data_IF_413272121702
#
_entry.id   IF_413272121702
#
_cell.length_a   1.000
_cell.length_b   1.000
_cell.length_c   1.000
_cell.angle_alpha   90.00
_cell.angle_beta   90.00
_cell.angle_gamma   90.00
#
_symmetry.space_group_name_H-M   'P 1'
#
loop_
_entity.id
_entity.type
_entity.pdbx_description
1 polymer ?
#
# COMPACT_ATOMS: atom_id res chain seq x y z
N UNK A 1 -17.25 -18.61 32.03
CA UNK A 1 -15.83 -18.75 31.22
C UNK A 1 -15.15 -19.28 32.45
N UNK A 2 -14.72 -20.51 32.42
CA UNK A 2 -14.25 -21.12 33.27
C UNK A 2 -12.55 -21.18 32.73
N UNK A 3 -11.62 -20.10 33.49
CA UNK A 3 -9.97 -19.88 33.30
C UNK A 3 -9.38 -20.99 34.26
N UNK A 4 -9.54 -22.41 32.76
CA UNK A 4 -8.21 -23.12 33.59
C UNK A 4 -6.95 -22.91 32.07
N UNK A 5 -6.63 -22.40 31.85
CA UNK A 5 -5.14 -22.17 31.03
C UNK A 5 -4.00 -22.38 32.41
N UNK A 6 -3.12 -22.87 31.97
CA UNK A 6 -2.09 -23.09 32.63
C UNK A 6 -1.19 -21.35 32.10
N UNK A 7 -0.79 -20.89 33.36
CA UNK A 7 0.00 -19.68 33.57
C UNK A 7 1.35 -20.15 33.35
N UNK A 8 1.97 -21.16 34.00
CA UNK A 8 3.78 -21.12 34.00
C UNK A 8 3.67 -22.90 34.05
N UNK A 9 4.91 -22.93 33.65
CA UNK A 9 5.78 -24.01 34.28
C UNK A 9 5.53 -24.92 35.32
N UNK A 10 5.12 -24.19 36.44
CA UNK A 10 5.16 -24.49 37.75
C UNK A 10 3.43 -25.17 38.06
N UNK A 11 2.63 -24.58 37.47
CA UNK A 11 1.22 -24.93 37.33
C UNK A 11 1.09 -26.43 36.73
N UNK A 12 2.07 -26.56 35.38
CA UNK A 12 1.96 -27.76 35.46
C UNK A 12 2.30 -28.28 35.72
N UNK A 13 3.89 -28.54 36.18
CA UNK A 13 4.60 -29.57 37.48
C UNK A 13 3.61 -29.65 38.38
N UNK A 14 2.91 -28.85 38.88
CA UNK A 14 1.77 -29.08 39.94
C UNK A 14 0.73 -29.92 39.84
N UNK A 15 0.23 -30.78 38.45
CA UNK A 15 -0.77 -31.42 37.84
C UNK A 15 -0.64 -32.86 38.29
N UNK A 16 -1.37 -32.68 39.43
CA UNK A 16 -1.99 -34.38 40.30
C UNK A 16 -2.39 -35.04 38.97
N UNK A 17 -2.24 -36.52 38.86
CA UNK A 17 -3.05 -37.51 38.37
C UNK A 17 -2.23 -38.81 39.08
N UNK A 18 -3.47 -39.63 39.03
CA UNK A 18 -3.82 -41.18 39.72
C UNK A 18 -3.65 -42.26 38.70
N UNK A 19 -2.02 -42.84 39.43
CA UNK A 19 -1.97 -44.08 38.40
C UNK A 19 -1.67 -45.37 39.20
N UNK A 20 -2.27 -46.44 39.28
CA UNK A 20 -2.16 -47.71 40.09
C UNK A 20 -2.74 -47.35 41.75
N UNK A 21 -3.91 -46.43 42.05
CA UNK A 21 -4.28 -46.12 43.24
C UNK A 21 -3.10 -44.69 44.10
N UNK A 22 -1.92 -44.41 43.49
CA UNK A 22 -0.99 -43.70 44.21
C UNK A 22 -1.58 -42.49 43.02
N UNK A 23 -1.26 -41.16 44.28
CA UNK A 23 -1.51 -39.96 43.33
C UNK A 23 0.46 -39.40 43.12
N UNK A 24 0.42 -38.77 41.94
CA UNK A 24 1.93 -38.76 41.66
C UNK A 24 1.86 -37.15 40.90
N UNK A 25 2.62 -36.66 40.74
CA UNK A 25 2.60 -35.12 40.21
C UNK A 25 3.45 -35.24 38.88
N UNK A 26 3.12 -34.45 38.06
CA UNK A 26 4.30 -34.69 36.69
C UNK A 26 5.01 -34.41 36.71
N UNK A 27 5.49 -33.24 37.65
CA UNK A 27 7.41 -33.37 38.12
C UNK A 27 7.97 -34.65 38.46
N UNK A 28 7.43 -35.47 38.92
CA UNK A 28 8.14 -36.68 39.31
C UNK A 28 8.51 -37.72 38.38
N UNK A 29 7.43 -37.24 37.30
CA UNK A 29 8.20 -38.44 36.14
C UNK A 29 8.17 -37.78 35.05
N UNK A 30 8.57 -36.48 34.54
CA UNK A 30 9.16 -35.44 33.56
C UNK A 30 9.28 -33.75 34.41
N UNK A 31 10.45 -33.56 33.34
CA UNK A 31 10.85 -32.44 33.25
C UNK A 31 10.10 -31.41 32.58
N UNK A 32 10.09 -29.73 33.06
CA UNK A 32 8.91 -29.35 32.40
C UNK A 32 9.52 -28.04 32.26
N UNK A 33 10.06 -27.91 30.64
CA UNK A 33 10.81 -26.51 30.40
C UNK A 33 9.89 -25.90 29.62
N UNK A 34 10.02 -24.69 29.23
CA UNK A 34 9.70 -23.86 28.45
C UNK A 34 10.50 -23.89 26.91
N UNK A 35 10.01 -24.19 25.87
CA UNK A 35 10.41 -24.54 25.15
C UNK A 35 9.71 -23.76 23.23
N UNK A 36 10.54 -24.19 22.52
CA UNK A 36 9.54 -23.87 20.67
C UNK A 36 8.97 -24.98 20.83
N UNK A 37 7.56 -25.17 19.86
CA UNK A 37 7.10 -25.97 19.34
C UNK A 37 8.37 -26.99 18.09
N UNK A 38 8.80 -28.49 18.17
CA UNK A 38 9.52 -28.82 17.51
C UNK A 38 8.20 -30.07 16.49
N UNK A 39 7.97 -29.58 15.29
CA UNK A 39 9.16 -28.75 14.20
C UNK A 39 8.91 -27.52 14.62
N UNK A 40 9.65 -26.69 14.54
CA UNK A 40 9.66 -25.27 14.55
C UNK A 40 8.44 -24.18 13.60
N UNK A 41 7.31 -23.83 13.68
CA UNK A 41 6.11 -23.15 13.24
C UNK A 41 7.07 -21.97 12.34
N UNK A 42 6.30 -21.55 11.05
CA UNK A 42 7.03 -20.35 10.31
C UNK A 42 7.34 -19.16 10.90
N UNK A 43 8.29 -18.67 10.79
CA UNK A 43 9.43 -17.56 11.97
C UNK A 43 9.39 -16.48 10.92
N UNK A 44 8.73 -15.59 11.19
CA UNK A 44 9.21 -13.80 11.27
C UNK A 44 10.54 -13.78 11.19
N UNK A 45 11.36 -13.21 9.89
CA UNK A 45 12.53 -12.73 10.08
C UNK A 45 12.73 -11.34 9.64
N UNK A 46 13.50 -10.83 9.78
CA UNK A 46 14.16 -9.42 9.47
C UNK A 46 15.75 -8.88 9.79
N UNK A 47 16.33 -9.26 8.17
CA UNK A 47 17.70 -8.98 8.30
C UNK A 47 18.52 -10.72 9.25
N UNK A 48 17.74 -11.34 8.77
CA UNK A 48 18.06 -12.93 9.35
C UNK A 48 18.02 -13.33 11.19
N UNK A 49 17.59 -12.15 11.72
CA UNK A 49 16.82 -11.92 12.91
C UNK A 49 15.27 -12.29 13.04
N UNK A 50 14.81 -13.24 14.40
CA UNK A 50 13.71 -13.54 14.83
C UNK A 50 12.76 -12.04 14.67
N UNK A 51 12.07 -11.65 14.37
CA UNK A 51 10.67 -10.51 14.56
C UNK A 51 9.41 -10.86 14.97
N UNK A 52 8.84 -10.18 15.25
CA UNK A 52 7.56 -10.18 15.40
C UNK A 52 6.74 -9.04 13.81
N UNK A 53 6.00 -9.71 13.21
CA UNK A 53 5.56 -9.13 12.14
C UNK A 53 4.20 -8.36 12.93
N UNK A 54 3.83 -6.34 12.42
CA UNK A 54 3.41 -6.33 12.19
C UNK A 54 2.09 -6.00 10.96
N UNK A 55 1.05 -6.28 10.56
CA UNK A 55 0.54 -5.91 9.39
C UNK A 55 -1.06 -5.25 9.56
N UNK A 56 -0.61 -4.15 8.68
CA UNK A 56 -1.91 -3.10 8.72
C UNK A 56 -2.22 -3.03 7.35
N UNK A 57 -3.76 -3.09 7.72
CA UNK A 57 -4.80 -2.90 6.05
C UNK A 57 -5.31 -2.06 5.89
N UNK A 58 -5.44 -1.64 4.70
CA UNK A 58 -6.60 -0.46 4.33
C UNK A 58 -7.90 -1.17 4.54
N UNK A 59 -8.65 -0.42 5.33
CA UNK A 59 -10.14 -0.82 4.74
C UNK A 59 -10.62 -0.47 3.44
N UNK A 60 -11.36 -0.75 2.90
CA UNK A 60 -12.38 -0.77 1.71
C UNK A 60 -12.59 0.76 1.38
N UNK A 61 -12.47 1.57 0.66
CA UNK A 61 -12.93 2.88 0.58
C UNK A 61 -12.04 3.66 1.11
N UNK A 62 -10.99 3.19 2.01
CA UNK A 62 -9.84 4.65 2.64
C UNK A 62 -9.36 5.39 1.66
N UNK A 63 -8.35 6.28 2.54
CA UNK A 63 -7.26 6.94 1.69
C UNK A 63 -5.91 6.37 2.31
N UNK A 64 -4.95 5.37 1.47
CA UNK A 64 -3.86 5.28 1.80
C UNK A 64 -2.56 6.17 2.39
N UNK A 65 -2.48 7.28 1.72
CA UNK A 65 -2.43 8.51 2.28
C UNK A 65 -2.33 8.93 3.50
N UNK A 66 -3.78 9.03 3.87
CA UNK A 66 -3.95 9.15 5.23
C UNK A 66 -3.52 8.34 5.96
N UNK A 67 -3.71 7.11 6.00
CA UNK A 67 -3.31 6.09 6.81
C UNK A 67 -2.34 5.81 6.78
N UNK A 68 -1.14 6.27 5.99
CA UNK A 68 0.31 6.35 6.06
C UNK A 68 0.90 7.38 7.22
N UNK A 69 0.03 8.14 7.27
CA UNK A 69 0.34 9.58 8.03
C UNK A 69 0.00 9.09 9.23
N UNK A 70 -1.49 8.59 9.37
CA UNK A 70 -1.45 8.28 11.03
C UNK A 70 -0.78 6.90 11.35
N UNK A 71 -0.23 6.01 10.56
CA UNK A 71 0.51 5.21 11.12
C UNK A 71 1.98 5.67 11.12
N UNK A 72 2.49 6.56 10.93
CA UNK A 72 3.63 7.29 10.67
C UNK A 72 3.63 8.17 12.21
N UNK A 73 2.45 8.81 12.67
CA UNK A 73 2.61 9.70 13.82
C UNK A 73 1.98 8.52 15.45
N UNK A 74 1.36 7.32 14.63
CA UNK A 74 1.14 6.65 15.81
C UNK A 74 2.70 6.16 16.31
N UNK A 75 3.27 5.53 15.02
CA UNK A 75 4.92 4.94 15.41
C UNK A 75 5.72 5.29 16.44
N UNK A 76 5.20 7.36 16.13
CA UNK A 76 6.11 8.06 16.52
C UNK A 76 5.69 7.89 18.23
N UNK A 77 4.82 8.04 18.73
CA UNK A 77 4.59 7.70 19.94
C UNK A 77 4.65 6.32 20.24
N UNK A 78 4.32 5.70 19.83
CA UNK A 78 4.68 3.95 20.17
C UNK A 78 6.46 3.72 20.52
N UNK A 79 7.46 3.89 19.30
CA UNK A 79 8.57 4.14 19.28
C UNK A 79 9.48 4.75 21.17
N UNK A 80 8.27 5.58 21.50
CA UNK A 80 8.82 6.62 22.49
C UNK A 80 8.78 5.77 23.85
N UNK A 81 8.29 4.99 22.94
CA UNK A 81 7.70 4.16 24.88
C UNK A 81 8.01 2.99 24.81
N UNK A 82 8.98 2.24 23.77
CA UNK A 82 8.76 0.69 23.29
C UNK A 82 10.49 0.56 24.68
N UNK A 83 10.33 -0.62 25.23
CA UNK A 83 11.45 -1.18 26.25
C UNK A 83 12.84 -1.05 25.07
N UNK A 84 14.08 -0.86 26.31
CA UNK A 84 15.33 -0.93 25.37
C UNK A 84 15.37 -1.84 24.89
N UNK A 85 15.54 -2.23 23.65
CA UNK A 85 16.19 -3.24 22.64
C UNK A 85 15.01 -3.83 21.78
N UNK A 86 14.00 -2.89 21.70
CA UNK A 86 13.08 -3.33 20.58
C UNK A 86 13.14 -2.25 19.88
N UNK A 87 13.27 -2.61 18.67
CA UNK A 87 13.57 -1.29 17.37
C UNK A 87 12.39 -1.56 16.38
N UNK A 88 11.96 -0.86 16.30
CA UNK A 88 10.65 -1.03 15.22
C UNK A 88 11.46 -1.16 13.73
N UNK A 89 10.75 -1.61 12.29
CA UNK A 89 11.65 -1.49 10.98
C UNK A 89 10.42 -1.50 10.48
N UNK A 90 10.45 -0.42 10.17
CA UNK A 90 9.26 -0.57 8.24
C UNK A 90 10.13 -1.47 7.24
N UNK A 91 9.15 -2.37 6.81
CA UNK A 91 9.20 -3.65 5.67
C UNK A 91 9.28 -3.32 4.59
N UNK A 92 7.76 -2.63 4.49
CA UNK A 92 7.03 -2.09 3.14
C UNK A 92 6.00 -0.87 3.59
N UNK A 93 6.02 0.19 2.88
CA UNK A 93 5.28 1.03 3.02
C UNK A 93 4.19 1.26 1.73
N UNK A 94 3.11 1.40 1.39
CA UNK A 94 2.57 1.38 0.44
C UNK A 94 1.94 2.33 0.13
N UNK A 95 1.71 3.22 1.26
CA UNK A 95 1.57 4.92 1.30
C UNK A 95 2.53 5.81 0.02
N UNK A 96 4.08 5.32 0.74
CA UNK A 96 4.62 6.06 0.04
C UNK A 96 5.39 5.55 -1.48
N UNK A 97 4.92 4.10 -1.82
CA UNK A 97 4.82 3.83 -3.00
C UNK A 97 3.54 4.52 -3.81
N UNK A 98 2.47 4.50 -3.37
CA UNK A 98 1.37 5.24 -4.27
C UNK A 98 1.30 6.80 -4.38
N UNK A 99 2.33 7.32 -3.70
CA UNK A 99 2.85 8.84 -3.68
C UNK A 99 3.66 8.59 -4.76
N UNK A 100 4.89 7.97 -4.75
CA UNK A 100 5.89 7.92 -6.10
C UNK A 100 4.99 7.49 -7.28
N UNK A 101 4.01 6.51 -7.26
CA UNK A 101 3.19 6.37 -8.64
C UNK A 101 2.99 7.38 -8.95
N UNK A 102 1.65 8.44 -7.98
CA UNK A 102 0.81 9.76 -8.47
C UNK A 102 2.34 10.65 -9.30
N UNK A 103 3.27 10.67 -7.96
CA UNK A 103 4.04 12.01 -8.61
C UNK A 103 4.57 11.34 -10.37
N UNK A 104 4.87 9.94 -10.21
CA UNK A 104 5.54 9.70 -11.57
C UNK A 104 5.02 10.28 -12.74
N UNK A 105 3.54 9.66 -12.59
CA UNK A 105 2.33 9.88 -13.55
C UNK A 105 1.80 11.24 -13.67
N UNK A 106 1.92 12.19 -12.69
CA UNK A 106 1.74 13.53 -13.03
C UNK A 106 3.13 13.80 -13.64
N UNK A 107 4.23 13.92 -13.29
CA UNK A 107 5.60 14.27 -14.28
C UNK A 107 5.43 14.18 -15.53
N UNK A 108 5.00 12.27 -15.75
CA UNK A 108 5.26 11.96 -17.39
C UNK A 108 3.64 12.62 -18.31
N UNK A 109 2.84 13.02 -17.43
CA UNK A 109 1.42 13.36 -18.04
C UNK A 109 1.76 15.28 -18.34
N UNK A 110 2.62 16.23 -17.62
CA UNK A 110 3.02 16.93 -17.83
C UNK A 110 4.04 17.31 -18.77
N UNK A 111 5.12 16.19 -19.19
CA UNK A 111 6.36 15.70 -20.09
C UNK A 111 5.31 15.44 -21.33
N UNK A 112 3.91 14.88 -21.44
CA UNK A 112 3.54 14.65 -22.67
C UNK A 112 2.93 15.61 -22.99
N UNK A 113 1.98 16.36 -21.86
CA UNK A 113 1.21 18.11 -22.42
C UNK A 113 2.47 18.78 -23.23
N UNK A 114 3.31 18.61 -22.64
CA UNK A 114 4.59 20.04 -23.01
C UNK A 114 5.19 19.26 -24.61
N UNK A 115 5.76 18.08 -24.95
CA UNK A 115 6.02 17.35 -26.09
C UNK A 115 4.63 18.00 -27.06
N UNK A 116 3.23 17.39 -26.65
CA UNK A 116 2.32 17.40 -27.24
C UNK A 116 2.49 18.95 -27.88
N UNK A 117 2.65 20.32 -26.84
CA UNK A 117 1.81 21.31 -27.23
C UNK A 117 3.39 22.23 -28.09
N UNK A 118 4.76 22.05 -27.90
CA UNK A 118 5.52 22.07 -28.72
C UNK A 118 5.50 21.50 -30.15
N UNK A 119 5.08 20.24 -30.71
CA UNK A 119 4.54 19.74 -31.23
C UNK A 119 3.46 20.55 -32.36
N UNK A 120 2.55 20.97 -31.80
CA UNK A 120 1.59 21.22 -32.40
C UNK A 120 1.09 22.86 -32.75
N UNK A 121 2.31 23.61 -32.24
CA UNK A 121 2.42 25.07 -32.58
C UNK A 121 3.57 25.20 -33.59
N UNK A 122 4.31 24.12 -33.81
CA UNK A 122 5.57 23.85 -34.88
C UNK A 122 4.62 23.66 -36.02
N UNK A 123 4.00 22.27 -35.76
CA UNK A 123 3.56 21.87 -37.24
C UNK A 123 1.83 22.51 -37.70
N UNK A 124 1.46 23.04 -36.46
CA UNK A 124 -0.43 23.37 -37.04
C UNK A 124 0.00 25.39 -36.82
N UNK A 125 0.40 25.63 -36.12
CA UNK A 125 0.63 27.30 -35.91
C UNK A 125 0.55 27.55 -34.45
N UNK A 126 0.56 28.85 -34.29
CA UNK A 126 -0.32 29.33 -33.21
C UNK A 126 -1.79 29.21 -32.92
N UNK A 127 -2.60 29.57 -34.06
CA UNK A 127 -3.91 29.15 -33.20
C UNK A 127 -4.66 27.74 -33.40
N UNK A 128 -4.33 27.08 -33.97
CA UNK A 128 -4.80 25.28 -33.82
C UNK A 128 -3.94 24.81 -32.72
N UNK A 129 -3.11 25.12 -32.15
CA UNK A 129 -2.04 24.63 -31.04
C UNK A 129 -2.74 25.14 -29.89
N UNK A 130 -3.12 26.55 -29.84
CA UNK A 130 -4.00 26.83 -29.03
C UNK A 130 -5.14 26.27 -28.61
N UNK A 131 -5.95 25.95 -29.14
CA UNK A 131 -7.22 24.91 -29.70
C UNK A 131 -7.06 23.51 -28.63
N UNK A 132 -6.10 22.97 -28.91
CA UNK A 132 -5.55 21.65 -28.88
C UNK A 132 -4.61 21.64 -27.19
N UNK A 133 -3.82 23.02 -26.98
CA UNK A 133 -2.93 23.49 -25.77
C UNK A 133 -4.71 23.30 -24.44
N UNK A 134 -6.08 23.74 -25.03
CA UNK A 134 -7.03 23.80 -24.00
C UNK A 134 -7.85 22.82 -23.97
N UNK A 135 -8.04 21.97 -24.96
CA UNK A 135 -8.41 20.51 -25.11
C UNK A 135 -8.03 19.66 -24.47
N UNK A 136 -6.76 19.46 -23.95
CA UNK A 136 -6.25 18.75 -23.44
C UNK A 136 -6.32 18.52 -21.83
N UNK A 137 -6.38 19.94 -21.50
CA UNK A 137 -6.32 19.61 -19.73
C UNK A 137 -8.26 19.77 -19.06
N UNK A 138 -8.69 20.25 -20.44
CA UNK A 138 -10.57 20.31 -20.04
C UNK A 138 -10.65 18.73 -20.04
N UNK A 139 -10.29 18.04 -21.26
CA UNK A 139 -10.51 16.50 -21.28
C UNK A 139 -10.20 15.66 -20.10
N UNK A 140 -9.07 16.11 -19.47
CA UNK A 140 -8.53 15.17 -18.14
C UNK A 140 -8.97 15.89 -17.18
N UNK A 141 -9.93 17.09 -17.28
CA UNK A 141 -10.91 17.07 -15.65
C UNK A 141 -12.10 17.29 -15.95
N UNK A 142 -12.71 16.74 -17.18
CA UNK A 142 -13.71 15.64 -17.77
C UNK A 142 -13.98 14.55 -17.04
N UNK A 143 -12.81 13.71 -17.74
CA UNK A 143 -12.30 12.22 -17.42
C UNK A 143 -12.25 12.14 -15.61
N UNK A 144 -11.04 12.99 -14.88
CA UNK A 144 -11.02 13.15 -13.60
C UNK A 144 -12.47 12.57 -12.78
N UNK A 145 -13.64 13.97 -13.07
CA UNK A 145 -14.73 14.23 -12.80
C UNK A 145 -15.85 13.10 -12.72
N UNK A 146 -15.77 12.56 -13.90
CA UNK A 146 -16.30 11.25 -14.44
C UNK A 146 -16.08 10.04 -13.05
N UNK A 147 -15.07 9.77 -13.12
CA UNK A 147 -13.82 8.53 -12.67
C UNK A 147 -14.18 8.99 -11.47
N UNK A 148 -14.55 10.50 -10.50
CA UNK A 148 -14.77 10.63 -9.08
C UNK A 148 -16.16 10.21 -8.94
N UNK A 149 -17.31 10.64 -9.85
CA UNK A 149 -18.51 10.37 -9.95
C UNK A 149 -19.52 8.87 -10.19
N UNK A 150 -18.20 7.84 -11.07
CA UNK A 150 -18.51 6.99 -10.76
C UNK A 150 -17.94 5.61 -10.08
N UNK A 151 -17.37 6.87 -9.13
CA UNK A 151 -16.59 5.86 -7.91
C UNK A 151 -15.22 4.89 -8.41
N UNK A 152 -14.78 5.24 -9.30
CA UNK A 152 -13.27 4.66 -9.72
C UNK A 152 -11.74 5.52 -9.59
N UNK A 153 -11.44 4.23 -8.33
CA UNK A 153 -9.92 5.09 -8.06
C UNK A 153 -9.00 5.11 -8.88
N UNK A 154 -8.40 5.34 -8.22
CA UNK A 154 -6.95 6.00 -8.76
C UNK A 154 -5.84 4.96 -8.54
N UNK A 155 -5.57 3.98 -9.53
CA UNK A 155 -5.04 2.93 -9.65
C UNK A 155 -4.00 2.88 -10.25
N UNK A 156 -3.23 1.98 -10.16
CA UNK A 156 -2.20 1.89 -11.64
C UNK A 156 -2.23 1.96 -12.48
N UNK A 157 -3.15 0.64 -12.81
CA UNK A 157 -3.92 0.57 -14.13
C UNK A 157 -4.89 1.64 -14.63
N UNK A 158 -5.59 2.21 -14.08
CA UNK A 158 -6.52 3.31 -14.49
C UNK A 158 -5.75 4.82 -14.82
N UNK A 159 -4.01 4.34 -14.26
CA UNK A 159 -3.53 5.60 -14.74
C UNK A 159 -2.71 5.21 -16.21
N UNK A 160 -2.27 4.31 -16.18
CA UNK A 160 -2.11 3.60 -17.27
C UNK A 160 -2.36 3.77 -18.57
N UNK A 161 -4.21 3.39 -18.35
CA UNK A 161 -5.02 3.44 -19.21
C UNK A 161 -5.14 4.79 -19.89
N UNK A 162 -4.88 5.76 -18.93
CA UNK A 162 -5.30 7.35 -19.00
C UNK A 162 -4.06 7.57 -20.14
N UNK A 163 -3.20 7.55 -19.78
CA UNK A 163 -1.80 8.18 -20.47
C UNK A 163 -1.70 7.46 -21.94
N UNK A 164 -2.59 6.06 -22.06
CA UNK A 164 -3.00 5.41 -23.34
C UNK A 164 -3.97 6.38 -23.95
N UNK A 165 -5.24 6.51 -23.42
CA UNK A 165 -6.41 7.94 -23.89
C UNK A 165 -5.86 8.95 -24.19
N UNK A 166 -4.78 9.28 -23.74
CA UNK A 166 -4.44 10.76 -23.53
C UNK A 166 -3.46 10.50 -25.12
N UNK A 167 -3.01 9.67 -25.10
CA UNK A 167 -1.95 9.97 -26.52
C UNK A 167 -2.93 9.70 -27.95
N UNK A 168 -3.92 9.03 -27.90
CA UNK A 168 -5.07 8.71 -28.83
C UNK A 168 -5.83 9.83 -29.11
N UNK A 169 -6.58 10.83 -27.88
CA UNK A 169 -7.07 11.41 -28.21
C UNK A 169 -6.69 12.54 -28.81
N UNK A 170 -4.79 12.81 -28.37
CA UNK A 170 -3.58 13.82 -28.75
C UNK A 170 -3.85 13.86 -30.41
N UNK A 171 -3.68 12.98 -31.08
CA UNK A 171 -3.65 11.96 -32.30
C UNK A 171 -5.00 12.37 -33.20
N UNK A 172 -6.28 12.00 -32.63
CA UNK A 172 -7.24 12.69 -32.81
C UNK A 172 -7.90 14.07 -33.25
N UNK A 173 -7.53 14.79 -32.37
CA UNK A 173 -7.44 16.24 -32.13
C UNK A 173 -6.67 16.95 -32.93
N UNK A 174 -5.10 16.25 -33.42
CA UNK A 174 -4.61 16.49 -34.36
C UNK A 174 -5.42 16.62 -35.55
N UNK A 175 -5.43 15.60 -36.08
CA UNK A 175 -5.74 14.75 -37.28
C UNK A 175 -7.59 16.02 -38.04
N UNK A 176 -8.63 15.88 -36.75
CA UNK A 176 -9.45 17.04 -36.92
C UNK A 176 -9.51 18.36 -37.02
N UNK A 177 -8.17 18.94 -36.53
CA UNK A 177 -7.84 20.43 -36.65
C UNK A 177 -7.17 20.81 -38.37
N UNK A 178 -6.06 19.52 -38.87
CA UNK A 178 -5.43 19.99 -39.46
C UNK A 178 -6.69 19.42 -40.78
N UNK A 179 -7.76 19.01 -40.66
CA UNK A 179 -8.58 18.65 -41.48
C UNK A 179 -9.69 19.94 -41.76
N UNK A 180 -9.78 20.50 -40.74
CA UNK A 180 -10.37 21.77 -40.62
C UNK A 180 -9.92 23.27 -41.19
N UNK A 181 -8.20 22.93 -41.16
CA UNK A 181 -7.55 24.41 -41.81
C UNK A 181 -7.38 23.95 -43.58
N UNK A 182 -7.67 22.68 -44.38
CA UNK A 182 -7.22 22.01 -45.21
C UNK A 182 -8.47 22.12 -46.44
N UNK A 183 -9.51 23.13 -45.36
CA UNK A 183 -10.88 23.69 -46.21
C UNK A 183 -11.17 25.44 -46.19
#
# INVERSE_FOLDING_TARGET
RVSGAFQSEQDIAGVNFAVGGRMLRLSDIAQIHRGFVDPPQPQFRVNGKPAIGLAIAMREGGDILALGDNITNAMTKITSNLPVGVQPILVADQAVTVEHAIADFMTSLWQAVAIILVVSFISLGIRPGLVIALAIPLTLAIVFSLMELTGIDMQRISLGALIIALALLVDDAMTTTDATLSR
#
